data_IF_220878937486
#
_entry.id   IF_220878937486
#
_cell.length_a   1.000
_cell.length_b   1.000
_cell.length_c   1.000
_cell.angle_alpha   90.00
_cell.angle_beta   90.00
_cell.angle_gamma   90.00
#
_symmetry.space_group_name_H-M   'P 1'
#
loop_
_entity.id
_entity.type
_entity.pdbx_description
1 polymer ?
#
# COMPACT_ATOMS: atom_id res chain seq x y z
N UNK A 1 -16.31 31.36 -33.04
CA UNK A 1 -15.27 31.09 -31.95
C UNK A 1 -14.62 29.51 -32.03
N UNK A 2 -13.58 29.63 -32.66
CA UNK A 2 -12.57 27.95 -32.77
C UNK A 2 -12.10 27.92 -31.43
N UNK A 3 -12.06 26.82 -30.99
CA UNK A 3 -11.00 26.29 -29.92
C UNK A 3 -9.73 26.19 -30.65
N UNK A 4 -8.58 26.67 -29.88
CA UNK A 4 -7.20 26.37 -30.22
C UNK A 4 -6.37 25.62 -30.20
N UNK A 5 -6.75 25.30 -28.65
CA UNK A 5 -6.50 23.94 -28.27
C UNK A 5 -5.57 22.43 -29.39
N UNK A 6 -4.99 23.79 -30.06
CA UNK A 6 -3.98 22.51 -31.19
C UNK A 6 -3.61 21.01 -30.43
N UNK A 7 -3.22 20.96 -28.93
CA UNK A 7 -2.37 19.85 -28.49
C UNK A 7 -3.17 19.47 -27.21
N UNK A 8 -4.40 19.66 -27.16
CA UNK A 8 -5.28 19.20 -25.78
C UNK A 8 -5.18 17.71 -25.31
N UNK A 9 -4.40 16.66 -26.22
CA UNK A 9 -4.33 15.37 -25.34
C UNK A 9 -3.30 15.91 -24.89
N UNK A 10 -1.65 16.06 -25.68
CA UNK A 10 -0.77 16.59 -24.81
C UNK A 10 -0.98 17.17 -22.88
N UNK A 11 -1.45 18.40 -23.40
CA UNK A 11 -2.01 19.02 -22.23
C UNK A 11 -2.85 18.16 -21.00
N UNK A 12 -3.55 17.57 -21.55
CA UNK A 12 -4.46 16.49 -20.67
C UNK A 12 -3.09 15.46 -20.21
N UNK A 13 -2.76 14.34 -21.16
CA UNK A 13 -1.33 13.92 -20.59
C UNK A 13 -0.33 14.32 -18.78
N UNK A 14 -0.05 15.78 -19.70
CA UNK A 14 0.66 16.66 -18.85
C UNK A 14 0.55 16.51 -17.60
N UNK A 15 -0.94 17.13 -17.17
CA UNK A 15 -1.73 17.42 -16.42
C UNK A 15 -2.06 15.77 -15.59
N UNK A 16 -2.20 14.73 -15.94
CA UNK A 16 -2.42 13.40 -15.76
C UNK A 16 -0.53 13.10 -15.00
N UNK A 17 0.11 12.50 -15.82
CA UNK A 17 1.97 12.43 -15.82
C UNK A 17 2.37 13.32 -14.82
N UNK A 18 2.10 14.61 -14.88
CA UNK A 18 2.60 15.61 -13.80
C UNK A 18 1.90 15.21 -12.46
N UNK A 19 0.61 15.12 -12.73
CA UNK A 19 -1.18 15.42 -11.24
C UNK A 19 -0.30 13.91 -10.71
N UNK A 20 0.09 12.53 -10.79
CA UNK A 20 -0.33 11.47 -10.32
C UNK A 20 0.81 11.51 -8.96
N UNK A 21 0.03 10.94 -8.11
CA UNK A 21 0.43 10.70 -6.46
C UNK A 21 1.43 9.83 -6.24
N UNK A 22 1.61 8.83 -7.31
CA UNK A 22 2.13 7.49 -7.12
C UNK A 22 3.99 7.96 -7.94
N UNK A 23 4.72 8.13 -7.85
CA UNK A 23 6.14 8.67 -8.04
C UNK A 23 6.88 7.35 -8.89
N UNK A 24 6.44 5.82 -8.63
CA UNK A 24 6.78 4.60 -9.34
C UNK A 24 5.78 4.90 -10.50
N UNK A 25 4.74 4.79 -10.80
CA UNK A 25 3.95 5.27 -11.83
C UNK A 25 3.97 6.64 -12.55
N UNK A 26 4.28 7.86 -12.05
CA UNK A 26 4.62 8.77 -12.78
C UNK A 26 6.14 8.34 -13.55
N UNK A 27 7.22 7.98 -13.08
CA UNK A 27 8.33 7.80 -13.69
C UNK A 27 8.27 6.64 -15.34
N UNK A 28 7.41 5.15 -14.51
CA UNK A 28 6.61 4.56 -15.24
C UNK A 28 5.71 5.10 -16.89
N UNK A 29 5.28 5.76 -16.55
CA UNK A 29 4.28 6.86 -17.67
C UNK A 29 5.60 7.66 -18.35
N UNK A 30 6.34 8.34 -17.80
CA UNK A 30 7.20 9.48 -18.45
C UNK A 30 8.45 8.26 -19.06
N UNK A 31 8.88 7.03 -18.83
CA UNK A 31 9.22 6.08 -20.01
C UNK A 31 8.87 5.61 -20.83
N UNK A 32 7.80 5.59 -21.31
CA UNK A 32 7.11 4.96 -22.13
C UNK A 32 7.15 6.12 -23.39
N UNK A 33 7.76 5.37 -24.82
CA UNK A 33 7.87 6.01 -25.87
C UNK A 33 6.32 6.02 -26.64
N UNK A 34 5.63 7.24 -27.15
CA UNK A 34 4.64 7.41 -27.86
C UNK A 34 3.94 7.10 -26.80
N UNK A 35 3.54 7.59 -25.56
CA UNK A 35 2.56 7.54 -24.71
C UNK A 35 0.91 8.18 -25.19
N UNK A 36 0.09 7.48 -25.33
CA UNK A 36 -1.23 8.04 -25.79
C UNK A 36 -2.00 8.67 -24.32
N UNK A 37 -2.86 9.81 -24.82
CA UNK A 37 -3.89 9.97 -23.51
C UNK A 37 -4.65 8.97 -22.68
N UNK A 38 -5.15 8.07 -23.85
CA UNK A 38 -5.82 7.08 -23.22
C UNK A 38 -5.39 5.74 -22.71
N UNK A 39 -4.23 5.98 -22.91
CA UNK A 39 -3.19 4.66 -22.18
C UNK A 39 -2.94 5.75 -20.90
N UNK A 40 -2.59 6.45 -20.81
CA UNK A 40 -1.79 7.17 -19.72
C UNK A 40 -3.46 6.92 -18.56
N UNK A 41 -4.57 7.62 -19.09
CA UNK A 41 -5.90 6.92 -18.15
C UNK A 41 -5.94 6.17 -17.52
N UNK A 42 -5.80 4.83 -18.88
CA UNK A 42 -6.36 3.20 -18.51
C UNK A 42 -4.85 3.09 -17.53
N UNK A 43 -3.55 3.13 -17.69
CA UNK A 43 -2.64 2.45 -16.68
C UNK A 43 -2.66 3.45 -14.60
N UNK A 44 -3.31 4.69 -15.52
CA UNK A 44 -3.23 5.49 -13.58
C UNK A 44 -4.22 5.07 -12.92
N UNK A 45 -5.93 4.62 -13.58
CA UNK A 45 -6.48 4.40 -12.99
C UNK A 45 -6.72 2.41 -12.56
N UNK A 46 -5.85 1.94 -13.73
CA UNK A 46 -5.66 0.38 -13.22
C UNK A 46 -4.68 0.32 -12.22
N UNK A 47 -4.07 1.70 -12.10
CA UNK A 47 -2.79 1.63 -10.64
C UNK A 47 -3.58 1.48 -9.64
N UNK A 48 -4.34 3.25 -9.59
CA UNK A 48 -5.55 3.37 -8.32
C UNK A 48 -6.14 2.05 -7.82
N UNK A 49 -6.78 1.37 -9.12
CA UNK A 49 -7.59 0.17 -8.39
C UNK A 49 -6.84 -1.00 -7.96
N UNK A 50 -5.40 -1.37 -8.64
CA UNK A 50 -5.02 -2.34 -8.08
C UNK A 50 -4.31 -1.70 -6.10
N UNK A 51 -3.95 -0.52 -6.24
CA UNK A 51 -3.27 0.03 -4.73
C UNK A 51 -4.69 0.08 -4.30
N UNK A 52 -6.00 0.53 -4.25
CA UNK A 52 -6.80 0.11 -3.45
C UNK A 52 -7.15 -1.38 -3.04
N UNK A 53 -6.96 -2.24 -4.11
CA UNK A 53 -7.51 -3.92 -3.47
C UNK A 53 -6.21 -4.21 -2.81
N UNK A 54 -5.17 -3.78 -2.73
CA UNK A 54 -3.86 -4.20 -2.07
C UNK A 54 -3.89 -3.51 -0.55
N UNK A 55 -4.46 -2.56 -0.51
CA UNK A 55 -5.33 -2.30 0.50
C UNK A 55 -5.99 -2.56 1.24
N UNK A 56 -7.43 -2.78 0.43
CA UNK A 56 -8.19 -3.72 1.00
C UNK A 56 -7.73 -5.30 2.10
N UNK A 57 -7.16 -5.97 1.13
CA UNK A 57 -6.46 -7.20 1.30
C UNK A 57 -5.14 -7.10 2.72
N UNK A 58 -4.59 -6.22 2.84
CA UNK A 58 -3.57 -5.83 3.69
C UNK A 58 -4.62 -5.50 5.27
N UNK A 59 -5.59 -4.78 5.15
CA UNK A 59 -6.73 -4.52 5.85
C UNK A 59 -7.14 -5.82 6.47
N UNK A 60 -7.70 -6.26 5.69
CA UNK A 60 -8.70 -7.99 5.86
C UNK A 60 -7.81 -9.05 6.48
N UNK A 61 -5.99 -8.88 5.87
CA UNK A 61 -5.01 -9.50 6.78
C UNK A 61 -4.34 -8.78 7.62
N UNK A 62 -5.41 -8.00 8.83
CA UNK A 62 -4.78 -8.11 9.95
C UNK A 62 -3.97 -8.96 10.57
N UNK A 63 -2.87 -8.68 10.94
CA UNK A 63 -2.24 -9.82 11.94
C UNK A 63 -3.00 -11.06 12.41
N UNK A 64 -3.75 -12.00 12.37
CA UNK A 64 -4.45 -13.06 12.83
C UNK A 64 -3.74 -13.45 14.17
N UNK A 65 -3.93 -12.45 15.26
CA UNK A 65 -3.56 -12.65 16.84
C UNK A 65 -2.41 -13.70 16.40
N UNK A 66 -1.23 -13.37 16.51
CA UNK A 66 -0.10 -14.38 16.48
C UNK A 66 -0.42 -15.81 16.76
N UNK A 67 -1.17 -16.73 15.57
CA UNK A 67 -1.85 -17.68 15.91
C UNK A 67 -0.78 -18.57 16.78
N UNK A 68 -1.20 -18.57 18.38
CA UNK A 68 -0.38 -19.63 19.34
C UNK A 68 -0.86 -21.01 18.57
N UNK A 69 0.48 -21.05 18.51
CA UNK A 69 0.86 -22.46 17.64
C UNK A 69 -0.32 -23.57 18.92
N UNK A 70 -1.41 -24.16 18.39
CA UNK A 70 -2.38 -24.62 19.51
C UNK A 70 -1.98 -26.06 19.45
N UNK A 71 -1.40 -26.24 20.48
CA UNK A 71 -0.76 -27.59 20.84
C UNK A 71 -1.95 -29.04 20.82
N UNK A 72 -1.97 -29.66 19.96
CA UNK A 72 -3.28 -30.42 19.97
C UNK A 72 -3.30 -31.54 20.75
N UNK A 73 -3.93 -31.45 21.97
CA UNK A 73 -4.29 -32.26 23.00
C UNK A 73 -6.01 -32.09 23.52
N UNK A 74 -6.49 -33.00 23.81
CA UNK A 74 -7.80 -33.16 23.75
C UNK A 74 -8.73 -33.32 25.19
N UNK A 75 -9.61 -32.57 25.12
CA UNK A 75 -10.45 -33.05 26.40
C UNK A 75 -10.85 -31.76 27.30
N UNK A 76 -11.87 -30.74 27.14
CA UNK A 76 -12.67 -30.67 28.27
C UNK A 76 -12.15 -29.43 29.00
N UNK A 77 -13.40 -28.31 29.06
CA UNK A 77 -14.06 -27.41 30.01
C UNK A 77 -13.83 -26.37 29.95
N UNK A 78 -14.68 -25.20 30.83
CA UNK A 78 -15.03 -24.54 31.72
C UNK A 78 -14.83 -23.04 31.33
N UNK A 79 -15.62 -22.36 30.63
CA UNK A 79 -16.31 -20.92 31.50
C UNK A 79 -15.09 -19.90 31.85
N UNK A 80 -15.77 -18.46 31.48
CA UNK A 80 -15.87 -17.00 31.84
C UNK A 80 -14.82 -16.11 31.23
N UNK A 81 -15.41 -15.27 30.65
CA UNK A 81 -15.11 -13.84 30.25
C UNK A 81 -14.36 -13.01 31.95
N UNK A 82 -13.47 -12.84 31.53
CA UNK A 82 -12.51 -11.63 32.44
C UNK A 82 -11.66 -10.73 31.84
N UNK A 83 -12.92 -9.54 31.30
CA UNK A 83 -12.22 -8.16 31.35
C UNK A 83 -11.07 -7.81 32.37
N UNK A 84 -9.48 -7.45 32.27
CA UNK A 84 -8.55 -6.53 32.65
C UNK A 84 -7.16 -6.52 31.96
N UNK A 85 -6.92 -5.74 31.56
CA UNK A 85 -6.55 -4.26 32.54
C UNK A 85 -4.87 -3.83 31.70
N UNK A 86 -4.65 -2.57 31.12
CA UNK A 86 -3.56 -1.75 31.08
C UNK A 86 -2.49 -2.24 30.46
N UNK A 87 -1.51 -1.22 30.50
CA UNK A 87 -0.27 -0.44 29.73
C UNK A 87 0.79 -1.80 29.93
N UNK A 88 1.47 -2.11 29.23
CA UNK A 88 3.33 -2.24 29.23
C UNK A 88 3.99 -1.43 27.70
N UNK A 89 5.06 -0.50 28.12
CA UNK A 89 5.90 -0.15 27.54
C UNK A 89 7.07 -1.16 28.01
N UNK A 90 7.93 -1.02 26.50
CA UNK A 90 9.14 -1.85 26.33
C UNK A 90 9.70 -2.28 25.48
N UNK A 91 10.93 -2.52 24.41
CA UNK A 91 11.84 -1.13 24.82
C UNK A 91 12.59 -1.69 23.13
N UNK A 92 13.65 -0.45 22.78
CA UNK A 92 14.50 -0.39 21.57
C UNK A 92 15.59 -1.10 21.81
N UNK A 93 15.96 -1.83 21.33
CA UNK A 93 16.84 -2.61 21.52
C UNK A 93 18.19 -1.89 20.10
N UNK A 94 18.71 -1.46 20.84
CA UNK A 94 20.15 -0.31 20.19
C UNK A 94 20.85 -1.53 20.14
N UNK A 95 21.77 -2.14 18.92
CA UNK A 95 22.10 -3.23 18.54
C UNK A 95 23.86 -2.57 18.60
N UNK A 96 24.32 -2.59 19.90
CA UNK A 96 25.77 -2.26 20.14
C UNK A 96 26.81 -2.84 18.95
N UNK A 97 27.60 -1.72 18.55
CA UNK A 97 28.74 -1.97 17.70
C UNK A 97 30.03 -2.35 18.34
N UNK A 98 30.30 -3.69 18.01
CA UNK A 98 31.65 -4.18 18.50
C UNK A 98 32.57 -3.95 17.51
N UNK A 99 33.47 -2.79 17.97
CA UNK A 99 34.74 -2.75 17.30
C UNK A 99 35.63 -4.11 18.26
N UNK A 100 36.61 -4.70 17.18
CA UNK A 100 37.77 -6.13 17.84
C UNK A 100 39.05 -5.31 16.67
N UNK A 101 39.74 -4.91 17.35
CA UNK A 101 41.01 -4.87 17.65
C UNK A 101 41.89 -4.39 15.88
#
# INVERSE_FOLDING_TARGET
MHCEFRDLDDALMDRIVCGVRDIHLQRRLLAKPGLTLQKAIEEAVASEAAEHSAQEIRKSSSPRLARKPVPVHHEEASSDEASSSEDDDVHQTKRERRKFQ
#
